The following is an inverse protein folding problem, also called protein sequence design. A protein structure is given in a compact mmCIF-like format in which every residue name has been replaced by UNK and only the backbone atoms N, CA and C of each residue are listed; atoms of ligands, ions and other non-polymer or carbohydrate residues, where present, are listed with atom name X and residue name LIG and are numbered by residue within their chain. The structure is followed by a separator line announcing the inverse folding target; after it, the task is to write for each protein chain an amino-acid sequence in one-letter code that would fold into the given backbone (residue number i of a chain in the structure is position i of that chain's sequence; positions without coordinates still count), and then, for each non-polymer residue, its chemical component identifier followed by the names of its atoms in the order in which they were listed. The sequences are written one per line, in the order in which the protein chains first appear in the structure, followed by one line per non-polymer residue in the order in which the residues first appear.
data_IF_120646703861
#
_entry.id   IF_120646703861
#
_cell.length_a   1.000
_cell.length_b   1.000
_cell.length_c   1.000
_cell.angle_alpha   90.00
_cell.angle_beta   90.00
_cell.angle_gamma   90.00
#
_symmetry.space_group_name_H-M   'P 1'
#
loop_
_entity.id
_entity.type
_entity.pdbx_description
1 polymer ?
#
# COMPACT_ATOMS: atom_id res chain seq x y z
N UNK A 1 -20.13 4.16 3.57
CA UNK A 1 -19.37 3.72 3.49
C UNK A 1 -19.28 3.19 1.85
N UNK A 2 -19.61 3.43 1.10
CA UNK A 2 -18.95 3.61 -0.30
C UNK A 2 -17.65 4.41 -0.17
N UNK A 3 -17.73 5.72 0.42
CA UNK A 3 -16.95 6.98 0.38
C UNK A 3 -15.27 6.47 1.03
N UNK A 4 -15.18 5.91 1.52
CA UNK A 4 -14.43 5.27 2.59
C UNK A 4 -13.74 4.08 1.99
N UNK A 5 -14.02 3.10 1.33
CA UNK A 5 -13.78 2.16 0.24
C UNK A 5 -12.91 2.74 -0.90
N UNK A 6 -13.07 3.80 -1.08
CA UNK A 6 -12.55 4.78 -1.87
C UNK A 6 -11.08 5.39 -1.48
N UNK A 7 -11.49 5.55 -0.10
CA UNK A 7 -10.18 6.56 -0.07
C UNK A 7 -8.65 5.75 0.60
N UNK A 8 -9.11 4.55 0.81
CA UNK A 8 -7.93 3.63 0.83
C UNK A 8 -7.60 3.26 -0.93
N UNK A 9 -8.32 3.72 -1.65
CA UNK A 9 -7.75 3.14 -3.26
C UNK A 9 -7.25 4.61 -3.98
N UNK A 10 -7.70 6.01 -3.43
CA UNK A 10 -7.61 6.88 -4.05
C UNK A 10 -6.84 7.53 -2.84
N UNK A 11 -5.43 7.61 -2.54
CA UNK A 11 -4.37 8.56 -2.00
C UNK A 11 -4.61 9.72 -2.29
N UNK A 12 -5.61 10.50 -1.10
CA UNK A 12 -6.04 11.74 -1.32
C UNK A 12 -6.01 12.13 -0.15
N UNK A 13 -4.89 13.28 -0.04
CA UNK A 13 -5.30 14.24 1.19
C UNK A 13 -6.28 14.79 1.40
N UNK A 14 -6.90 15.39 2.60
CA UNK A 14 -7.70 16.59 2.68
C UNK A 14 -8.39 16.73 4.45
N UNK A 15 -8.64 17.80 4.54
CA UNK A 15 -9.47 18.12 5.47
C UNK A 15 -9.45 19.93 5.17
N UNK A 16 -10.62 19.74 5.32
CA UNK A 16 -11.92 21.02 4.87
C UNK A 16 -11.14 22.42 4.34
N UNK A 17 -12.07 22.90 3.31
CA UNK A 17 -12.68 24.34 3.56
C UNK A 17 -14.36 24.25 3.32
N UNK A 18 -15.28 24.82 3.97
CA UNK A 18 -16.49 25.31 4.10
C UNK A 18 -16.72 25.98 2.33
N UNK A 19 -18.00 25.92 2.26
CA UNK A 19 -18.80 25.81 1.30
C UNK A 19 -19.31 27.80 1.52
N UNK A 20 -19.31 28.18 0.26
CA UNK A 20 -19.96 29.71 -0.49
C UNK A 20 -20.42 29.06 -1.56
N UNK A 21 -21.65 29.59 -1.75
CA UNK A 21 -22.64 29.70 -3.18
C UNK A 21 -22.22 31.45 -3.71
N UNK A 22 -22.01 31.20 -5.17
CA UNK A 22 -23.07 32.43 -6.21
C UNK A 22 -21.77 31.70 -7.44
N UNK A 23 -22.85 31.81 -8.44
CA UNK A 23 -22.77 31.60 -9.82
C UNK A 23 -22.19 32.70 -9.90
N UNK A 24 -21.51 32.47 -11.17
CA UNK A 24 -21.35 32.67 -12.54
C UNK A 24 -20.71 32.39 -14.21
N UNK A 25 -20.60 32.17 -14.99
CA UNK A 25 -19.84 31.57 -16.48
C UNK A 25 -18.95 30.72 -16.58
N UNK A 26 -18.67 29.52 -17.37
CA UNK A 26 -17.81 29.25 -17.61
C UNK A 26 -16.93 29.95 -18.55
N UNK A 27 -15.00 29.91 -18.57
CA UNK A 27 -14.55 30.48 -19.70
C UNK A 27 -13.96 29.33 -20.38
N UNK A 28 -13.88 29.12 -21.25
CA UNK A 28 -13.26 28.30 -22.68
C UNK A 28 -11.87 28.06 -22.37
N UNK A 29 -11.61 26.69 -22.10
CA UNK A 29 -10.53 25.76 -21.38
C UNK A 29 -9.56 26.27 -22.25
N UNK A 30 -8.54 26.76 -22.17
CA UNK A 30 -7.18 27.10 -22.45
C UNK A 30 -6.18 25.15 -22.64
N UNK A 31 -5.81 24.95 -23.33
CA UNK A 31 -4.97 23.88 -23.34
C UNK A 31 -4.04 24.06 -22.48
N UNK A 32 -3.46 22.84 -21.31
CA UNK A 32 -2.82 23.25 -20.63
C UNK A 32 -1.30 22.35 -21.13
N UNK A 33 0.02 23.31 -20.79
CA UNK A 33 1.09 23.61 -21.29
C UNK A 33 1.70 22.14 -21.73
N UNK A 34 1.41 21.03 -21.37
CA UNK A 34 1.82 19.62 -20.87
C UNK A 34 1.87 18.96 -22.51
N UNK A 35 0.70 19.61 -23.05
CA UNK A 35 -0.17 18.97 -24.16
C UNK A 35 1.10 19.51 -25.63
N UNK A 36 1.25 21.01 -25.44
CA UNK A 36 1.68 21.94 -25.96
C UNK A 36 3.54 21.73 -25.94
N UNK A 37 3.74 21.45 -24.98
CA UNK A 37 5.22 20.63 -24.92
C UNK A 37 5.50 19.34 -25.60
N UNK A 38 4.09 18.06 -25.47
CA UNK A 38 4.47 17.16 -26.02
C UNK A 38 4.03 16.76 -27.73
N UNK A 39 3.57 17.65 -27.97
CA UNK A 39 3.09 18.50 -29.31
C UNK A 39 4.57 18.96 -30.24
N UNK A 40 4.60 20.12 -29.17
CA UNK A 40 6.29 20.80 -29.61
C UNK A 40 7.59 19.14 -29.92
N UNK A 41 7.56 18.59 -28.88
CA UNK A 41 8.49 17.67 -28.75
C UNK A 41 8.21 16.55 -29.78
N UNK A 42 7.00 16.04 -30.40
CA UNK A 42 7.06 15.50 -31.23
C UNK A 42 7.09 16.00 -32.65
N UNK A 43 6.77 17.95 -33.06
CA UNK A 43 7.31 18.16 -34.30
C UNK A 43 8.44 18.15 -33.94
N UNK A 44 9.66 18.47 -32.99
CA UNK A 44 11.07 18.54 -33.45
C UNK A 44 11.68 17.18 -33.71
N UNK A 45 11.14 15.75 -33.23
CA UNK A 45 11.14 14.48 -33.52
C UNK A 45 10.90 14.29 -34.96
N UNK A 46 9.77 14.53 -35.82
CA UNK A 46 9.51 14.61 -37.18
C UNK A 46 10.44 15.53 -37.95
N UNK A 47 10.75 16.58 -37.32
CA UNK A 47 11.55 17.24 -38.30
C UNK A 47 13.39 17.03 -38.40
N UNK A 48 13.47 16.19 -37.14
CA UNK A 48 15.17 15.15 -37.18
C UNK A 48 14.79 14.01 -38.01
N UNK A 49 13.72 13.55 -38.39
CA UNK A 49 13.88 12.00 -39.13
C UNK A 49 13.86 12.63 -40.39
N UNK A 50 12.64 13.36 -40.98
CA UNK A 50 12.93 14.48 -42.22
C UNK A 50 14.58 15.18 -42.60
N UNK A 51 14.91 15.23 -41.74
CA UNK A 51 16.68 15.77 -42.19
C UNK A 51 17.64 14.40 -42.02
N UNK A 52 17.32 13.09 -41.62
CA UNK A 52 18.27 12.02 -41.50
C UNK A 52 17.51 11.25 -42.96
N UNK A 53 16.61 11.16 -43.59
CA UNK A 53 16.09 11.08 -44.93
C UNK A 53 16.65 11.80 -46.07
N UNK A 54 16.86 13.20 -45.78
CA UNK A 54 17.74 13.67 -46.62
C UNK A 54 19.10 13.20 -47.00
N UNK A 55 19.73 12.84 -45.84
CA UNK A 55 20.82 12.44 -45.97
C UNK A 55 21.48 10.81 -46.52
N UNK A 56 20.42 10.28 -46.86
CA UNK A 56 20.07 8.95 -47.38
C UNK A 56 20.17 8.64 -48.97
N UNK A 57 20.30 9.79 -49.71
CA UNK A 57 19.53 9.60 -51.27
C UNK A 57 20.83 10.63 -52.00
N UNK A 58 22.30 9.77 -51.88
CA UNK A 58 23.40 10.04 -52.93
C UNK A 58 24.22 9.20 -52.67
N UNK A 59 24.16 8.06 -53.13
CA UNK A 59 25.16 7.29 -53.95
C UNK A 59 24.97 6.09 -54.12
N UNK A 60 25.00 5.43 -55.42
CA UNK A 60 25.23 4.12 -56.07
C UNK A 60 25.83 3.29 -55.71
N UNK A 61 24.70 1.75 -55.73
CA UNK A 61 26.00 0.63 -55.53
C UNK A 61 26.74 0.12 -56.85
N UNK A 62 27.90 0.60 -56.94
CA UNK A 62 28.93 -0.13 -58.16
C UNK A 62 30.34 -0.21 -56.99
N UNK A 63 31.14 -1.47 -56.94
CA UNK A 63 31.93 -2.32 -56.59
C UNK A 63 33.18 -1.58 -57.37
N UNK A 64 34.37 -1.53 -55.90
CA UNK A 64 35.82 -1.89 -56.23
C UNK A 64 36.40 -1.65 -54.56
N UNK A 65 37.16 -2.26 -54.48
CA UNK A 65 38.96 -2.78 -53.74
C UNK A 65 39.37 -1.05 -53.02
N UNK A 66 39.30 -1.58 -51.68
CA UNK A 66 40.78 -1.06 -50.85
C UNK A 66 40.56 0.24 -50.35
N UNK A 67 40.48 1.18 -49.20
CA UNK A 67 40.56 2.11 -49.13
C UNK A 67 40.61 2.26 -47.77
N UNK A 68 41.58 2.78 -46.69
CA UNK A 68 41.65 2.65 -45.36
C UNK A 68 40.53 4.01 -45.06
N UNK A 69 39.58 3.76 -44.31
CA UNK A 69 38.59 5.26 -43.72
C UNK A 69 39.47 6.05 -42.21
N UNK A 70 39.65 6.57 -42.65
CA UNK A 70 40.78 7.61 -41.18
C UNK A 70 38.91 8.03 -41.01
N UNK A 71 38.34 7.82 -40.03
CA UNK A 71 37.17 8.25 -39.07
C UNK A 71 37.67 9.32 -38.68
N UNK A 72 37.04 10.64 -39.30
CA UNK A 72 36.88 12.09 -38.54
C UNK A 72 35.91 12.08 -37.27
N UNK A 73 36.54 11.89 -36.14
CA UNK A 73 35.95 11.94 -34.76
C UNK A 73 34.94 12.86 -34.28
N UNK A 74 35.32 13.96 -35.80
CA UNK A 74 34.78 15.23 -35.49
C UNK A 74 32.51 14.64 -36.02
N UNK A 75 32.30 14.06 -36.00
CA UNK A 75 31.24 13.85 -36.73
C UNK A 75 30.26 13.14 -35.15
N UNK A 76 30.82 12.30 -34.85
CA UNK A 76 30.54 11.36 -33.56
C UNK A 76 30.52 12.39 -32.09
N UNK A 77 31.24 13.67 -31.82
CA UNK A 77 30.77 14.33 -31.04
C UNK A 77 29.70 15.44 -31.58
N UNK A 78 29.39 15.38 -32.83
CA UNK A 78 28.16 16.38 -33.30
C UNK A 78 26.96 15.53 -33.05
N UNK A 79 27.02 14.29 -33.15
CA UNK A 79 25.73 12.78 -33.16
C UNK A 79 26.19 13.20 -31.67
N UNK A 80 26.76 12.68 -30.56
CA UNK A 80 27.01 13.08 -29.42
C UNK A 80 26.19 14.32 -28.76
N UNK A 81 25.98 15.64 -29.03
CA UNK A 81 25.97 16.14 -28.80
C UNK A 81 24.74 16.65 -28.53
N UNK A 82 24.10 16.24 -30.14
CA UNK A 82 22.96 16.21 -30.50
C UNK A 82 22.17 15.22 -29.46
N UNK A 83 22.65 14.12 -29.20
CA UNK A 83 21.63 13.06 -28.24
C UNK A 83 21.77 13.42 -26.96
N UNK A 84 22.53 14.11 -26.67
CA UNK A 84 22.63 14.48 -25.24
C UNK A 84 21.33 15.95 -25.44
N UNK A 85 21.28 16.69 -26.29
CA UNK A 85 20.33 17.52 -26.35
C UNK A 85 19.03 17.46 -26.22
N UNK A 86 18.89 15.86 -27.22
CA UNK A 86 17.31 15.29 -27.70
C UNK A 86 16.80 14.34 -26.70
N UNK A 87 17.88 13.76 -26.10
CA UNK A 87 17.49 12.87 -24.51
C UNK A 87 18.88 13.27 -23.33
N UNK A 88 17.99 14.15 -22.79
CA UNK A 88 18.59 14.68 -21.27
C UNK A 88 18.70 13.24 -20.71
N UNK A 89 19.64 12.53 -19.95
CA UNK A 89 20.11 11.78 -19.23
C UNK A 89 19.22 11.94 -18.21
N UNK A 90 18.26 10.63 -17.92
CA UNK A 90 17.20 10.65 -16.75
C UNK A 90 18.21 11.11 -15.98
N UNK A 91 17.57 11.48 -15.06
CA UNK A 91 18.07 12.14 -13.79
C UNK A 91 18.82 11.17 -12.72
N UNK A 92 19.26 10.80 -12.79
CA UNK A 92 19.84 9.78 -11.62
C UNK A 92 19.42 9.48 -10.22
N UNK A 93 18.33 8.33 -10.42
CA UNK A 93 17.53 8.10 -9.09
C UNK A 93 18.52 8.21 -8.22
N UNK A 94 18.09 9.28 -6.50
CA UNK A 94 19.20 9.58 -6.00
C UNK A 94 19.05 8.19 -5.03
N UNK A 95 20.06 7.95 -4.05
CA UNK A 95 20.06 6.69 -3.62
C UNK A 95 19.63 6.83 -2.27
N UNK A 96 19.00 5.83 -1.71
CA UNK A 96 17.75 5.76 -0.50
C UNK A 96 18.27 6.98 0.66
N UNK A 97 19.39 6.92 0.53
CA UNK A 97 20.20 7.35 2.28
C UNK A 97 19.76 9.23 2.13
N UNK A 98 19.65 9.48 0.35
CA UNK A 98 19.28 11.20 0.16
C UNK A 98 18.02 11.34 0.61
N UNK A 99 17.37 10.55 0.75
CA UNK A 99 15.73 10.61 0.76
C UNK A 99 15.29 11.86 1.91
N UNK A 100 14.60 13.04 1.98
CA UNK A 100 13.99 14.08 2.66
C UNK A 100 12.31 12.83 3.12
N UNK A 101 12.65 13.39 4.59
CA UNK A 101 11.43 12.67 5.77
C UNK A 101 10.11 12.46 4.44
N UNK A 102 9.77 13.78 4.12
CA UNK A 102 8.30 13.74 2.93
C UNK A 102 8.12 12.54 1.88
N UNK A 103 9.57 12.38 1.27
CA UNK A 103 9.87 11.41 0.06
C UNK A 103 10.44 10.36 0.63
N UNK A 104 10.65 9.97 1.65
CA UNK A 104 11.12 8.49 2.74
C UNK A 104 9.25 8.05 3.21
N UNK A 105 8.77 8.39 3.69
CA UNK A 105 7.45 8.38 4.07
C UNK A 105 6.72 8.12 2.98
N UNK A 106 6.46 8.92 1.27
CA UNK A 106 5.95 8.14 0.18
C UNK A 106 6.25 7.07 -0.36
N UNK A 107 7.70 7.22 -0.76
CA UNK A 107 8.27 5.79 -1.10
C UNK A 107 7.92 4.52 0.02
N UNK A 108 8.31 4.12 1.12
CA UNK A 108 8.41 3.41 2.03
C UNK A 108 7.27 3.14 2.82
N UNK A 109 5.89 3.94 2.84
CA UNK A 109 5.18 3.97 3.85
C UNK A 109 4.93 4.30 5.26
N UNK A 110 6.47 4.27 5.81
CA UNK A 110 6.56 4.05 6.92
C UNK A 110 7.99 5.17 7.29
N UNK A 111 8.33 5.64 8.80
CA UNK A 111 8.70 6.95 8.97
C UNK A 111 10.60 6.09 9.24
N UNK A 112 11.58 6.77 8.35
CA UNK A 112 12.87 6.47 8.90
C UNK A 112 13.15 6.03 10.66
N UNK A 113 12.80 6.22 11.77
CA UNK A 113 12.75 5.58 12.93
C UNK A 113 12.21 4.15 12.95
N UNK A 114 11.11 3.69 12.20
CA UNK A 114 10.48 2.36 12.33
C UNK A 114 11.08 1.99 11.85
N UNK A 115 12.24 2.07 10.16
CA UNK A 115 13.06 1.24 9.40
C UNK A 115 14.47 1.07 10.68
N UNK A 116 14.73 2.15 10.97
CA UNK A 116 15.67 2.26 12.06
C UNK A 116 15.95 1.07 12.94
N UNK A 117 14.26 1.11 13.42
CA UNK A 117 14.21 0.14 15.10
C UNK A 117 14.22 -1.39 14.17
N UNK A 118 13.41 -1.65 12.82
CA UNK A 118 13.23 -2.89 12.44
C UNK A 118 14.45 -3.46 12.02
N UNK A 119 15.47 -2.50 11.57
CA UNK A 119 16.68 -3.23 10.73
C UNK A 119 18.08 -3.79 12.28
N UNK A 120 17.98 -2.94 12.98
CA UNK A 120 17.95 -3.11 14.72
C UNK A 120 18.14 -4.33 14.81
N UNK A 121 16.75 -4.50 14.73
CA UNK A 121 15.50 -5.80 15.12
C UNK A 121 15.92 -7.14 14.54
N UNK A 122 16.04 -6.71 13.23
CA UNK A 122 16.15 -8.00 12.12
C UNK A 122 17.83 -8.04 12.52
N UNK A 123 18.61 -7.28 12.62
CA UNK A 123 20.17 -7.77 12.77
C UNK A 123 20.43 -8.43 14.14
N UNK A 124 19.84 -8.73 14.80
CA UNK A 124 19.83 -9.48 15.75
C UNK A 124 18.86 -10.78 16.04
N UNK A 125 17.87 -11.02 14.89
CA UNK A 125 17.45 -12.15 14.26
C UNK A 125 18.17 -13.28 13.99
N UNK A 126 17.32 -14.08 13.96
CA UNK A 126 18.09 -15.76 13.49
C UNK A 126 18.36 -15.77 11.99
N UNK A 127 17.30 -14.65 11.29
CA UNK A 127 16.76 -14.38 9.39
C UNK A 127 17.80 -14.21 8.94
N UNK A 128 18.70 -12.90 10.00
CA UNK A 128 19.60 -12.17 9.27
C UNK A 128 20.90 -12.99 8.93
N UNK A 129 21.52 -13.06 7.91
CA UNK A 129 22.70 -13.64 7.22
C UNK A 129 23.79 -13.24 8.06
N UNK A 130 24.37 -14.18 8.44
CA UNK A 130 25.75 -13.61 9.55
C UNK A 130 26.52 -13.99 8.44
N UNK A 131 27.06 -15.00 7.85
CA UNK A 131 28.14 -15.72 6.83
C UNK A 131 28.35 -14.58 5.61
N UNK A 132 29.62 -14.01 6.05
CA UNK A 132 30.35 -13.02 4.85
C UNK A 132 31.39 -14.38 3.99
N UNK A 133 31.14 -15.51 4.36
CA UNK A 133 32.30 -16.21 4.23
C UNK A 133 32.16 -16.87 2.51
N UNK A 134 31.67 -16.57 1.64
CA UNK A 134 31.79 -16.38 0.52
C UNK A 134 32.33 -15.24 -0.82
N UNK A 135 33.70 -15.98 -1.13
CA UNK A 135 33.81 -14.78 -2.33
C UNK A 135 32.83 -14.26 -2.87
N UNK A 136 33.32 -12.91 -3.22
CA UNK A 136 32.42 -11.74 -3.90
C UNK A 136 31.78 -10.41 -3.39
N UNK A 137 30.71 -10.05 -3.70
CA UNK A 137 30.28 -9.09 -3.43
C UNK A 137 29.49 -9.08 -2.13
N UNK A 138 29.87 -7.87 -0.99
CA UNK A 138 29.45 -7.79 0.49
C UNK A 138 27.83 -8.64 0.77
N UNK A 139 27.63 -9.10 1.60
CA UNK A 139 26.36 -9.31 2.00
C UNK A 139 25.85 -7.84 2.15
N UNK A 140 24.42 -7.63 1.74
CA UNK A 140 23.52 -6.37 1.80
C UNK A 140 23.10 -6.43 3.17
N UNK A 141 23.74 -5.07 4.44
CA UNK A 141 22.75 -4.97 5.33
C UNK A 141 21.77 -5.21 6.19
N UNK A 142 21.21 -4.99 7.27
CA UNK A 142 20.30 -5.40 7.88
C UNK A 142 19.20 -4.13 7.27
N UNK A 143 19.91 -2.90 7.31
CA UNK A 143 18.84 -1.75 7.03
C UNK A 143 18.29 -2.09 5.76
N UNK A 144 19.43 -2.49 4.39
CA UNK A 144 19.13 -2.95 3.06
C UNK A 144 18.29 -4.02 2.59
N UNK A 145 18.12 -4.79 3.77
CA UNK A 145 17.32 -5.63 3.66
C UNK A 145 15.86 -5.38 3.64
N UNK A 146 15.40 -4.66 5.18
CA UNK A 146 14.09 -4.31 5.59
C UNK A 146 13.73 -2.94 4.27
N UNK A 147 14.70 -2.17 3.80
CA UNK A 147 14.14 -0.88 2.98
C UNK A 147 14.00 -1.78 1.25
N UNK A 148 14.35 -2.66 1.11
CA UNK A 148 14.06 -3.11 -0.60
C UNK A 148 12.76 -4.05 0.06
N UNK A 149 12.66 -4.63 1.09
CA UNK A 149 11.24 -5.63 1.46
C UNK A 149 9.87 -4.20 1.49
N UNK A 150 10.41 -3.39 1.96
CA UNK A 150 9.37 -1.91 1.77
C UNK A 150 8.80 -1.84 1.03
N UNK A 151 10.14 -1.12 0.02
CA UNK A 151 9.70 -0.64 -1.43
C UNK A 151 9.14 -1.55 -2.38
N UNK A 152 9.34 -2.59 -1.88
CA UNK A 152 8.83 -4.00 -2.98
C UNK A 152 6.88 -4.16 -2.44
N UNK A 153 6.78 -4.08 -1.00
CA UNK A 153 5.41 -4.13 -0.60
C UNK A 153 4.58 -2.62 -0.48
N UNK A 154 5.27 -1.78 -0.43
CA UNK A 154 4.50 -0.08 -0.35
C UNK A 154 4.63 0.33 -2.21
N UNK A 155 4.94 -0.40 -2.79
CA UNK A 155 5.12 0.49 -4.31
C UNK A 155 4.31 -0.72 -5.22
N UNK A 156 4.00 -1.87 -4.98
CA UNK A 156 3.70 -3.07 -6.05
C UNK A 156 4.61 -3.21 -7.49
N UNK A 157 5.93 -2.78 -7.00
CA UNK A 157 6.58 -3.33 -7.66
C UNK A 157 6.79 -4.14 -8.09
N UNK A 158 7.24 -4.72 -9.52
CA UNK A 158 8.25 -5.97 -9.32
C UNK A 158 9.90 -6.59 -8.97
N UNK A 159 10.00 -7.94 -8.75
CA UNK A 159 11.10 -8.21 -7.93
C UNK A 159 12.30 -7.68 -9.32
N UNK A 160 12.06 -7.30 -10.37
CA UNK A 160 13.46 -7.19 -11.26
C UNK A 160 13.39 -5.16 -10.87
N UNK A 161 12.72 -5.03 -11.11
CA UNK A 161 12.64 -3.55 -10.76
C UNK A 161 13.82 -3.01 -9.31
N UNK A 162 12.83 -3.73 -8.30
CA UNK A 162 13.62 -3.78 -6.78
C UNK A 162 14.69 -4.26 -7.11
N UNK A 163 15.51 -4.93 -7.38
CA UNK A 163 16.72 -6.01 -6.98
C UNK A 163 17.70 -5.32 -8.34
N UNK A 164 17.13 -4.50 -9.32
CA UNK A 164 17.98 -3.40 -10.30
C UNK A 164 17.92 -1.98 -9.05
N UNK A 165 16.92 -1.69 -8.49
CA UNK A 165 17.66 -0.34 -7.65
C UNK A 165 18.34 -0.41 -6.19
N UNK A 166 18.40 -2.10 -5.80
CA UNK A 166 19.65 -2.20 -4.52
C UNK A 166 20.50 -3.24 -5.06
N UNK A 167 20.79 -3.21 -6.21
CA UNK A 167 22.22 -3.91 -6.91
C UNK A 167 22.02 -5.41 -6.64
N UNK A 168 20.78 -5.84 -6.49
CA UNK A 168 21.26 -7.43 -6.15
C UNK A 168 20.66 -8.23 -7.32
N UNK A 169 20.81 -9.60 -7.23
CA UNK A 169 20.11 -10.50 -8.34
C UNK A 169 19.01 -10.24 -7.72
N UNK A 170 17.92 -10.67 -8.76
CA UNK A 170 16.30 -11.12 -8.71
C UNK A 170 16.33 -12.46 -7.66
N UNK A 171 17.51 -13.54 -7.45
CA UNK A 171 17.02 -14.74 -7.27
C UNK A 171 17.51 -13.47 -5.37
N UNK A 172 18.68 -13.57 -5.27
CA UNK A 172 18.88 -12.42 -4.05
C UNK A 172 17.89 -11.97 -3.42
N UNK A 173 16.86 -11.16 -3.72
CA UNK A 173 16.06 -10.15 -3.35
C UNK A 173 14.74 -11.23 -3.08
N UNK A 174 14.52 -11.86 -3.80
CA UNK A 174 13.62 -13.15 -3.42
C UNK A 174 14.03 -13.79 -2.21
N UNK A 175 15.22 -14.34 -1.86
CA UNK A 175 15.84 -14.53 -1.05
C UNK A 175 15.60 -13.61 0.77
N UNK A 176 16.06 -12.38 0.11
CA UNK A 176 15.64 -11.09 1.51
C UNK A 176 14.50 -11.11 1.77
N UNK A 177 13.24 -10.75 0.92
CA UNK A 177 11.76 -10.95 0.46
C UNK A 177 11.53 -12.20 1.87
N UNK A 178 12.02 -13.73 1.62
CA UNK A 178 11.36 -14.56 2.70
C UNK A 178 12.48 -14.28 3.90
N UNK A 179 13.58 -14.11 4.21
CA UNK A 179 14.20 -13.38 5.74
C UNK A 179 12.96 -12.36 6.86
N UNK A 180 13.13 -11.61 5.49
CA UNK A 180 12.20 -9.94 6.36
C UNK A 180 10.94 -10.66 6.13
N UNK A 181 9.96 -11.41 5.89
CA UNK A 181 8.86 -11.89 6.31
C UNK A 181 8.96 -12.83 7.52
N UNK A 182 9.48 -13.75 7.03
CA UNK A 182 9.71 -14.89 8.16
C UNK A 182 10.22 -13.83 9.51
N UNK A 183 10.66 -13.10 9.96
CA UNK A 183 11.25 -12.02 10.86
C UNK A 183 10.04 -10.98 11.08
N UNK A 184 9.33 -10.99 10.28
CA UNK A 184 8.30 -9.82 10.75
C UNK A 184 7.43 -11.08 11.22
N UNK A 185 6.84 -11.85 10.95
CA UNK A 185 6.24 -12.87 11.62
C UNK A 185 6.31 -13.74 13.07
N UNK A 186 7.62 -13.08 13.18
CA UNK A 186 8.34 -14.25 14.30
C UNK A 186 7.85 -12.82 15.39
N UNK A 187 8.19 -11.26 15.02
CA UNK A 187 7.66 -10.47 15.75
C UNK A 187 6.62 -10.16 16.16
N UNK A 188 5.52 -10.88 14.91
CA UNK A 188 4.36 -9.97 14.62
C UNK A 188 3.60 -10.32 16.21
N UNK A 189 3.48 -11.42 16.87
CA UNK A 189 2.73 -11.82 17.93
C UNK A 189 3.33 -11.06 19.12
N UNK A 190 4.26 -10.15 19.19
CA UNK A 190 4.93 -9.12 20.64
C UNK A 190 4.57 -7.78 19.67
N UNK A 191 3.64 -7.42 19.08
CA UNK A 191 3.34 -6.10 18.39
C UNK A 191 1.91 -6.46 18.12
N UNK A 192 1.02 -7.00 17.80
CA UNK A 192 -0.13 -7.38 17.22
C UNK A 192 -0.76 -7.91 18.55
N UNK A 193 -0.97 -7.33 19.41
CA UNK A 193 -1.97 -7.62 21.00
C UNK A 193 -2.56 -6.65 21.26
N UNK A 194 -3.35 -7.21 22.19
CA UNK A 194 -4.49 -6.75 23.29
C UNK A 194 -3.21 -5.88 24.52
N UNK A 195 -3.31 -4.34 24.41
CA UNK A 195 -2.56 -4.00 25.79
C UNK A 195 -2.83 -4.73 26.51
N UNK A 196 -1.97 -4.56 28.17
CA UNK A 196 -2.34 -4.88 29.30
C UNK A 196 -3.67 -3.97 29.77
N UNK A 197 -3.52 -2.98 29.76
CA UNK A 197 -4.42 -1.73 30.16
C UNK A 197 -5.58 -1.58 29.73
N UNK A 198 -6.64 -2.35 29.96
CA UNK A 198 -7.96 -2.52 28.88
C UNK A 198 -8.89 -1.36 29.19
N UNK A 199 -8.18 -0.65 30.75
CA UNK A 199 -9.38 0.25 31.33
C UNK A 199 -8.77 1.28 30.22
N UNK A 200 -7.50 1.61 29.93
CA UNK A 200 -7.09 3.15 29.50
C UNK A 200 -7.78 2.90 28.13
N UNK A 201 -8.14 1.70 27.74
CA UNK A 201 -8.11 1.41 26.21
C UNK A 201 -9.48 1.31 26.00
N UNK A 202 -9.96 1.50 26.90
CA UNK A 202 -11.73 1.37 26.71
C UNK A 202 -12.18 3.04 27.04
N UNK A 203 -11.28 3.85 28.46
CA UNK A 203 -11.95 4.99 27.93
C UNK A 203 -11.52 6.23 27.12
N UNK A 204 -10.45 5.36 26.25
CA UNK A 204 -9.76 6.70 24.96
C UNK A 204 -10.70 6.50 24.01
N UNK A 205 -11.69 4.65 23.99
CA UNK A 205 -12.42 4.78 23.00
C UNK A 205 -13.66 5.52 23.37
N UNK A 206 -14.33 5.59 24.70
CA UNK A 206 -14.98 6.13 24.89
C UNK A 206 -15.25 7.96 25.19
N UNK A 207 -13.73 8.42 24.63
CA UNK A 207 -13.63 9.59 24.44
C UNK A 207 -14.00 10.06 22.75
N UNK A 208 -13.37 8.82 22.19
CA UNK A 208 -13.32 9.22 20.47
C UNK A 208 -14.64 8.77 20.19
N UNK A 209 -15.35 7.95 20.95
CA UNK A 209 -16.75 7.80 20.04
C UNK A 209 -17.99 8.16 21.38
N UNK A 210 -17.94 8.21 22.43
CA UNK A 210 -18.91 7.88 23.07
C UNK A 210 -19.57 6.80 23.45
N UNK A 211 -19.35 5.74 23.43
CA UNK A 211 -19.87 4.37 23.44
C UNK A 211 -19.08 3.74 24.38
N UNK A 212 -19.37 3.28 25.86
CA UNK A 212 -18.36 2.95 26.89
C UNK A 212 -18.49 1.66 26.80
N UNK A 213 -16.94 0.91 27.40
CA UNK A 213 -16.65 -0.40 27.88
C UNK A 213 -16.18 -0.79 26.35
N UNK A 214 -15.91 -0.35 25.31
CA UNK A 214 -15.29 -0.77 24.11
C UNK A 214 -13.62 -0.83 24.21
N UNK A 215 -13.04 -2.04 23.82
CA UNK A 215 -11.88 -2.29 23.91
C UNK A 215 -11.43 -2.20 22.25
N UNK A 216 -12.02 -2.52 21.35
CA UNK A 216 -11.32 -2.52 19.94
C UNK A 216 -12.38 -2.57 18.74
N UNK A 217 -12.78 -2.34 17.58
CA UNK A 217 -13.47 -2.60 16.42
C UNK A 217 -13.05 -3.63 15.42
N UNK A 218 -14.08 -4.51 15.53
CA UNK A 218 -13.43 -5.82 14.00
C UNK A 218 -14.05 -5.69 12.53
N UNK A 219 -13.35 -5.55 11.96
CA UNK A 219 -13.82 -5.88 10.20
C UNK A 219 -12.96 -6.46 9.37
N UNK A 220 -14.07 -6.61 8.28
CA UNK A 220 -12.56 -7.42 7.25
C UNK A 220 -12.51 -6.71 6.23
N UNK A 221 -11.67 -7.05 5.49
CA UNK A 221 -11.04 -6.44 4.12
C UNK A 221 -10.73 -7.50 3.41
N UNK A 222 -10.81 -6.93 2.17
CA UNK A 222 -10.32 -7.80 0.52
C UNK A 222 -8.98 -7.56 0.20
N UNK A 223 -7.88 -8.74 0.35
CA UNK A 223 -6.62 -8.67 -0.33
C UNK A 223 -6.76 -9.06 -1.50
N UNK A 224 -6.41 -8.57 -2.40
CA UNK A 224 -6.37 -9.33 -3.65
C UNK A 224 -5.11 -10.15 -4.44
N UNK A 225 -5.29 -11.48 -4.84
CA UNK A 225 -4.66 -12.13 -4.93
C UNK A 225 -4.69 -12.74 -6.34
N UNK A 226 -3.77 -13.49 -6.95
CA UNK A 226 -3.14 -14.44 -8.14
C UNK A 226 -4.11 -16.04 -7.24
N UNK A 227 -4.55 -16.35 -8.64
CA UNK A 227 -5.28 -17.95 -8.10
C UNK A 227 -4.63 -18.45 -7.33
N UNK A 228 -4.40 -19.46 -6.53
CA UNK A 228 -3.37 -20.07 -5.42
C UNK A 228 -3.67 -21.71 -6.65
N UNK A 229 -2.28 -21.79 -6.89
CA UNK A 229 -2.61 -23.08 -7.26
C UNK A 229 -2.94 -24.40 -6.94
N UNK A 230 -3.72 -25.30 -7.72
CA UNK A 230 -4.42 -26.30 -7.45
C UNK A 230 -5.94 -26.21 -6.40
N UNK A 231 -5.96 -25.07 -6.79
CA UNK A 231 -7.56 -24.36 -5.77
C UNK A 231 -8.47 -24.14 -6.82
N UNK A 232 -9.44 -24.24 -6.29
CA UNK A 232 -10.59 -23.75 -7.40
C UNK A 232 -11.28 -22.39 -7.13
N UNK A 233 -10.86 -21.81 -8.42
CA UNK A 233 -10.42 -20.19 -8.37
C UNK A 233 -12.32 -19.51 -7.85
N UNK A 234 -13.35 -20.41 -7.96
CA UNK A 234 -14.69 -20.25 -7.61
C UNK A 234 -14.57 -19.85 -6.04
N UNK A 235 -13.94 -20.40 -5.09
CA UNK A 235 -13.74 -19.98 -3.87
C UNK A 235 -13.34 -18.88 -3.65
N UNK A 236 -12.75 -18.21 -3.92
CA UNK A 236 -11.92 -17.24 -3.98
C UNK A 236 -12.40 -15.98 -4.55
N UNK A 237 -13.49 -15.99 -5.35
CA UNK A 237 -14.43 -14.54 -6.31
C UNK A 237 -14.99 -14.45 -4.93
N UNK A 238 -14.51 -13.22 -4.68
CA UNK A 238 -15.50 -12.18 -3.84
C UNK A 238 -16.94 -11.72 -4.78
N UNK A 239 -17.57 -10.99 -3.84
CA UNK A 239 -18.84 -9.92 -4.18
C UNK A 239 -18.77 -8.61 -4.91
N UNK A 240 -17.50 -8.70 -5.24
CA UNK A 240 -16.97 -7.96 -6.28
C UNK A 240 -16.28 -8.74 -7.64
N UNK A 241 -16.25 -9.35 -8.14
CA UNK A 241 -15.99 -10.27 -9.07
C UNK A 241 -14.62 -9.95 -9.30
N UNK A 242 -13.88 -9.95 -8.11
CA UNK A 242 -12.39 -10.21 -8.12
C UNK A 242 -11.86 -11.54 -7.19
N UNK A 243 -10.90 -12.27 -7.33
CA UNK A 243 -9.53 -13.10 -6.75
C UNK A 243 -9.40 -12.45 -5.40
N UNK A 244 -9.46 -13.05 -3.78
CA UNK A 244 -9.24 -12.10 -3.05
C UNK A 244 -9.09 -12.98 -1.53
N UNK A 245 -7.94 -13.10 -0.68
CA UNK A 245 -8.17 -13.24 0.44
C UNK A 245 -8.60 -12.33 1.82
N UNK A 246 -9.62 -12.74 2.61
CA UNK A 246 -10.17 -11.87 3.57
C UNK A 246 -8.99 -11.75 4.56
N UNK A 247 -8.78 -10.66 5.13
CA UNK A 247 -8.03 -10.12 6.39
C UNK A 247 -9.09 -9.68 7.53
N UNK A 248 -9.44 -10.27 8.51
CA UNK A 248 -9.66 -9.95 9.71
C UNK A 248 -9.06 -9.21 10.54
N UNK A 249 -9.49 -8.10 10.40
CA UNK A 249 -8.23 -7.06 10.98
C UNK A 249 -9.49 -6.71 12.89
N UNK A 250 -8.51 -6.73 13.95
CA UNK A 250 -9.80 -6.07 14.96
C UNK A 250 -8.17 -4.75 15.74
N UNK A 251 -8.99 -3.68 15.43
CA UNK A 251 -7.94 -2.31 15.59
C UNK A 251 -8.45 -1.41 16.72
N UNK A 252 -7.36 -0.78 17.89
CA UNK A 252 -7.50 0.37 18.38
C UNK A 252 -8.04 1.69 17.92
N UNK A 253 -8.31 2.60 18.83
CA UNK A 253 -8.56 3.61 18.58
C UNK A 253 -7.69 4.71 17.46
N UNK A 254 -6.65 4.56 17.59
CA UNK A 254 -5.43 4.72 17.34
C UNK A 254 -5.09 3.86 15.58
N UNK A 255 -5.80 3.31 15.36
CA UNK A 255 -6.01 2.17 13.73
C UNK A 255 -4.64 1.72 14.31
N UNK A 256 -3.95 1.17 14.91
CA UNK A 256 -3.58 -0.03 15.47
C UNK A 256 -3.72 -1.17 15.27
N UNK A 257 -3.40 -1.75 14.43
CA UNK A 257 -4.27 -3.70 14.58
C UNK A 257 -3.26 -3.95 16.31
N UNK A 258 -4.87 -4.90 16.87
CA UNK A 258 -4.86 -5.89 18.46
C UNK A 258 -4.71 -6.92 17.95
N UNK A 259 -5.80 -7.46 16.91
CA UNK A 259 -5.34 -8.91 16.53
C UNK A 259 -5.31 -8.85 15.02
N UNK A 260 -5.11 -9.27 14.33
CA UNK A 260 -5.25 -9.78 12.92
C UNK A 260 -5.37 -11.63 12.21
N UNK A 261 -6.29 -11.68 11.74
CA UNK A 261 -6.19 -12.81 10.90
C UNK A 261 -6.69 -12.93 9.24
N UNK A 262 -5.84 -13.92 8.58
CA UNK A 262 -5.81 -13.84 7.08
C UNK A 262 -5.80 -15.42 6.73
N UNK A 263 -6.28 -15.55 5.29
CA UNK A 263 -5.51 -16.50 4.48
C UNK A 263 -7.19 -17.12 5.09
N UNK A 264 -8.17 -16.72 4.75
CA UNK A 264 -9.33 -17.44 4.08
C UNK A 264 -9.93 -17.05 2.91
N UNK A 265 -10.89 -17.99 2.02
CA UNK A 265 -10.79 -17.26 1.07
C UNK A 265 -12.15 -16.17 0.70
N UNK A 266 -12.43 -15.45 -0.02
CA UNK A 266 -13.38 -14.23 0.46
C UNK A 266 -14.30 -14.20 -0.13
N UNK A 267 -15.34 -15.58 -0.06
CA UNK A 267 -16.31 -16.30 -0.47
C UNK A 267 -16.74 -16.73 1.29
N UNK A 268 -16.19 -16.51 2.05
CA UNK A 268 -16.61 -16.80 3.84
C UNK A 268 -16.93 -15.67 3.73
N UNK A 269 -18.38 -15.67 4.38
CA UNK A 269 -18.32 -15.21 5.38
C UNK A 269 -18.15 -14.52 6.71
N UNK A 270 -17.61 -13.35 6.83
CA UNK A 270 -17.18 -12.68 8.28
C UNK A 270 -17.33 -13.05 9.17
N UNK A 271 -18.86 -13.96 10.29
CA UNK A 271 -19.38 -14.16 10.95
C UNK A 271 -18.42 -15.57 11.08
N UNK A 272 -18.32 -16.53 10.11
CA UNK A 272 -17.47 -17.79 9.74
C UNK A 272 -16.56 -17.68 9.69
N UNK A 273 -15.79 -16.67 9.42
CA UNK A 273 -13.85 -15.89 9.75
C UNK A 273 -13.79 -15.65 11.25
N UNK A 274 -14.88 -14.88 11.66
CA UNK A 274 -14.96 -14.78 13.11
C UNK A 274 -14.68 -15.88 13.95
N UNK A 275 -15.57 -16.63 14.23
CA UNK A 275 -15.87 -17.91 14.55
C UNK A 275 -14.56 -19.03 14.72
N UNK A 276 -13.74 -18.91 13.65
CA UNK A 276 -12.49 -19.40 13.49
C UNK A 276 -10.97 -19.04 13.84
N UNK A 277 -11.25 -17.70 13.54
CA UNK A 277 -10.23 -16.76 14.31
C UNK A 277 -10.10 -17.24 15.63
N UNK A 278 -8.44 -17.06 15.81
CA UNK A 278 -8.30 -17.15 17.34
C UNK A 278 -8.77 -15.99 17.96
N UNK A 279 -9.30 -14.78 17.81
CA UNK A 279 -9.66 -13.88 18.82
C UNK A 279 -11.16 -13.90 19.38
N UNK A 280 -11.83 -14.91 18.23
CA UNK A 280 -13.67 -15.49 19.10
C UNK A 280 -12.81 -16.39 20.19
N UNK A 281 -11.86 -17.08 20.43
CA UNK A 281 -11.83 -17.70 21.90
C UNK A 281 -10.99 -16.91 22.93
N UNK A 282 -10.58 -15.82 22.46
CA UNK A 282 -9.53 -15.16 23.52
C UNK A 282 -10.43 -14.26 23.94
N UNK A 283 -11.27 -13.53 23.11
CA UNK A 283 -12.26 -12.62 23.99
C UNK A 283 -13.70 -12.62 24.98
N UNK A 284 -13.76 -13.86 25.18
CA UNK A 284 -14.98 -14.11 26.05
C UNK A 284 -14.43 -13.75 27.52
N UNK A 285 -12.70 -14.13 27.52
CA UNK A 285 -11.99 -14.11 28.86
C UNK A 285 -11.29 -12.79 29.24
N UNK A 286 -10.96 -12.11 27.70
CA UNK A 286 -10.08 -10.96 28.09
C UNK A 286 -11.20 -10.32 28.32
N UNK A 287 -12.24 -10.05 27.58
CA UNK A 287 -13.72 -9.00 28.27
C UNK A 287 -14.33 -9.12 29.56
N UNK A 288 -14.55 -10.42 29.79
CA UNK A 288 -14.94 -10.49 31.14
C UNK A 288 -16.16 -10.01 31.49
N UNK A 289 -17.34 -10.04 30.67
CA UNK A 289 -18.26 -9.46 30.94
C UNK A 289 -18.06 -7.88 31.03
N UNK A 290 -17.21 -7.18 31.27
CA UNK A 290 -17.05 -5.83 31.34
C UNK A 290 -16.98 -5.09 29.54
N UNK A 291 -15.73 -5.56 29.09
CA UNK A 291 -15.40 -4.92 27.99
C UNK A 291 -15.98 -5.66 26.49
N UNK A 292 -16.23 -4.83 25.82
CA UNK A 292 -16.65 -5.46 24.33
C UNK A 292 -15.68 -4.70 23.07
N UNK A 293 -15.52 -5.62 21.94
CA UNK A 293 -15.44 -5.31 20.27
C UNK A 293 -16.82 -4.93 20.16
N UNK A 294 -16.53 -3.76 19.02
CA UNK A 294 -17.77 -3.62 17.94
C UNK A 294 -17.27 -4.00 16.49
N UNK A 295 -18.72 -4.55 15.87
CA UNK A 295 -18.46 -4.88 14.64
C UNK A 295 -19.74 -4.68 13.85
N UNK A 296 -19.43 -4.67 12.61
CA UNK A 296 -20.42 -4.54 11.66
C UNK A 296 -22.19 -5.82 11.70
N UNK A 297 -22.96 -4.92 10.77
CA UNK A 297 -23.61 -6.11 10.90
C UNK A 297 -23.95 -7.60 10.61
N UNK A 298 -22.30 -7.79 9.87
CA UNK A 298 -22.26 -9.27 9.26
C UNK A 298 -21.61 -10.06 10.36
N UNK A 299 -21.20 -9.41 11.68
CA UNK A 299 -20.80 -10.46 12.68
C UNK A 299 -21.95 -10.80 13.69
N UNK A 300 -21.79 -11.87 14.45
CA UNK A 300 -22.62 -12.15 15.23
C UNK A 300 -22.93 -11.12 16.35
N UNK A 301 -24.30 -11.33 16.79
CA UNK A 301 -24.23 -10.28 18.16
C UNK A 301 -23.68 -11.48 19.56
N UNK A 302 -22.48 -10.68 20.40
CA UNK A 302 -22.60 -11.44 21.24
C UNK A 302 -22.21 -10.63 22.72
N UNK A 303 -21.79 -11.20 24.02
CA UNK A 303 -21.83 -9.96 25.16
C UNK A 303 -20.78 -9.54 24.74
N UNK A 304 -19.14 -10.23 24.49
CA UNK A 304 -18.04 -9.22 24.02
C UNK A 304 -17.95 -8.96 22.67
N UNK A 305 -19.02 -9.13 21.93
CA UNK A 305 -18.99 -8.50 20.53
C UNK A 305 -20.15 -7.58 20.21
N UNK A 306 -20.18 -5.95 20.28
CA UNK A 306 -21.69 -5.72 19.66
C UNK A 306 -21.71 -5.56 18.59
N UNK A 307 -22.76 -5.61 17.43
CA UNK A 307 -23.01 -5.49 16.59
C UNK A 307 -24.69 -4.64 16.23
N UNK A 308 -24.56 -3.22 15.47
CA UNK A 308 -25.66 -2.49 14.94
C UNK A 308 -26.86 -3.96 15.05
N UNK A 309 -28.34 -3.64 15.79
CA UNK A 309 -29.55 -4.17 15.33
C UNK A 309 -30.14 -3.96 14.40
N UNK A 310 -30.21 -4.28 13.54
CA UNK A 310 -30.71 -4.95 12.44
C UNK A 310 -31.92 -4.66 11.98
N UNK A 311 -32.65 -2.88 11.46
CA UNK A 311 -34.06 -2.75 11.88
C UNK A 311 -34.48 -3.67 10.32
N UNK A 312 -35.67 -4.87 10.64
CA UNK A 312 -36.60 -5.04 8.90
C UNK A 312 -37.74 -4.56 9.50
N UNK A 313 -38.16 -3.07 10.03
CA UNK A 313 -39.27 -2.36 9.87
C UNK A 313 -40.36 -2.75 11.30
N UNK A 314 -40.12 -3.55 11.81
CA UNK A 314 -40.67 -3.74 13.59
C UNK A 314 -40.30 -3.80 14.93
N UNK A 315 -39.29 -2.59 14.23
CA UNK A 315 -38.62 -1.86 15.74
C UNK A 315 -39.69 -0.92 15.93
N UNK A 316 -40.03 -1.04 17.25
CA UNK A 316 -41.16 -0.08 17.81
C UNK A 316 -40.74 1.09 17.91
N UNK A 317 -41.34 2.68 17.46
CA UNK A 317 -40.88 3.99 17.51
C UNK A 317 -39.83 4.18 18.52
N UNK A 318 -39.78 3.74 20.14
CA UNK A 318 -39.53 3.69 21.35
C UNK A 318 -38.07 2.75 21.07
N UNK A 319 -37.95 1.90 20.19
CA UNK A 319 -36.60 1.43 19.84
C UNK A 319 -36.02 1.52 18.60
N UNK A 320 -36.18 2.35 17.63
CA UNK A 320 -35.86 3.39 16.89
C UNK A 320 -35.10 4.05 17.65
N UNK A 321 -34.36 4.10 17.63
CA UNK A 321 -33.65 5.64 18.41
C UNK A 321 -33.14 6.77 16.91
N UNK A 322 -33.97 7.30 16.95
CA UNK A 322 -34.13 9.11 16.04
C UNK A 322 -32.73 8.86 15.79
N UNK A 323 -32.47 8.93 14.10
CA UNK A 323 -31.32 9.60 13.75
C UNK A 323 -30.17 10.56 14.25
N UNK A 324 -31.00 11.36 15.69
CA UNK A 324 -30.81 13.09 16.05
C UNK A 324 -30.79 12.66 17.62
N UNK A 325 -31.29 11.79 17.91
CA UNK A 325 -31.65 12.11 19.32
C UNK A 325 -30.79 11.09 21.03
N UNK A 326 -30.11 10.05 20.30
CA UNK A 326 -29.18 9.01 21.30
C UNK A 326 -27.73 9.38 20.92
N UNK A 327 -27.07 9.96 22.22
CA UNK A 327 -25.42 9.73 22.36
C UNK A 327 -24.89 8.40 21.67
N UNK A 328 -25.36 7.51 21.60
CA UNK A 328 -25.17 6.32 21.85
C UNK A 328 -24.97 5.14 19.98
N UNK A 329 -25.67 5.95 19.73
CA UNK A 329 -25.94 5.34 18.51
C UNK A 329 -25.24 6.11 17.08
N UNK A 330 -25.05 7.21 17.18
CA UNK A 330 -24.63 8.44 16.64
C UNK A 330 -22.97 7.78 16.44
N UNK A 331 -23.12 7.38 17.31
CA UNK A 331 -21.34 6.81 17.90
C UNK A 331 -20.84 5.57 17.19
N UNK A 332 -21.88 4.82 17.38
CA UNK A 332 -21.31 3.64 16.46
C UNK A 332 -20.54 3.94 14.66
N UNK A 333 -21.88 4.55 14.61
CA UNK A 333 -22.17 5.21 13.18
C UNK A 333 -20.60 5.85 12.62
N UNK A 334 -20.21 6.72 13.67
CA UNK A 334 -19.46 7.23 14.15
C UNK A 334 -18.23 7.07 13.86
N UNK A 335 -17.78 5.83 14.47
CA UNK A 335 -17.00 4.51 15.03
C UNK A 335 -17.00 3.58 13.78
N UNK A 336 -17.66 3.39 13.03
CA UNK A 336 -17.85 2.60 12.12
C UNK A 336 -17.61 3.49 10.64
N UNK A 337 -17.56 5.13 10.83
CA UNK A 337 -17.10 5.79 9.57
C UNK A 337 -15.71 6.41 10.32
N UNK A 338 -15.30 6.67 11.27
CA UNK A 338 -13.94 7.38 11.94
C UNK A 338 -12.74 6.13 11.59
N UNK A 339 -13.37 4.77 11.37
CA UNK A 339 -12.23 3.71 10.70
C UNK A 339 -12.29 3.77 9.56
#
# INVERSE_FOLDING_TARGET
MAAAKRAWCSGSNDFNVVAADSGSERPPCLPSDSRMAEAAKRRRLAEVFDELDDVSSDSCWSSTSESSSSSSDDDDEVYAAAFQQLFSLPERRPKVEAYVTKTFKRNFRVTRPVVDFLAAEFAKSPHCPQNSDHGGLPAKSAEEHILSFLWYAANKACIRDVAGRFEVAESTHHRMMGRVTAFLLDIAPNVIKFPSDLQKLAVDFEKLSGFPDTIGCVDGSYMPIRCPARKVRSVYINRHHYLSLTLQGVCDNKKRFLDASTGYPSKIHDARIFRRSRISSVLPQLCSSKYHIVGDAAYPFREYLMTPIRDYGNLDSIKKPSMQDSPGQGCLLKILLAI
#
